data_IF_220540647958
#
_entry.id   IF_220540647958
#
_cell.length_a   1.000
_cell.length_b   1.000
_cell.length_c   1.000
_cell.angle_alpha   90.00
_cell.angle_beta   90.00
_cell.angle_gamma   90.00
#
_symmetry.space_group_name_H-M   'P 1'
#
loop_
_entity.id
_entity.type
_entity.pdbx_description
1 polymer ?
#
# COMPACT_ATOMS: atom_id res chain seq x y z
N UNK A 1 -2.55 -26.58 36.08
CA UNK A 1 -3.35 -26.17 34.59
C UNK A 1 -3.13 -24.49 34.10
N UNK A 2 -1.85 -24.37 33.63
CA UNK A 2 -1.64 -23.16 33.30
C UNK A 2 -2.01 -22.79 32.12
N UNK A 3 -3.25 -22.25 31.47
CA UNK A 3 -3.16 -21.66 30.36
C UNK A 3 -3.01 -19.88 30.29
N UNK A 4 -1.92 -19.88 30.41
CA UNK A 4 -1.96 -18.46 30.32
C UNK A 4 -1.88 -18.01 28.63
N UNK A 5 -2.78 -18.00 28.18
CA UNK A 5 -3.17 -17.45 26.87
C UNK A 5 -2.39 -16.19 26.92
N UNK A 6 -1.54 -15.62 26.17
CA UNK A 6 -0.51 -14.73 25.80
C UNK A 6 -1.36 -13.99 25.19
N UNK A 7 -1.94 -12.96 24.71
CA UNK A 7 -2.90 -12.49 23.72
C UNK A 7 -1.30 -12.17 22.45
N UNK A 8 -1.70 -12.87 21.59
CA UNK A 8 -0.70 -12.14 20.54
C UNK A 8 -1.43 -10.51 20.23
N UNK A 9 -0.64 -10.24 20.77
CA UNK A 9 -0.57 -8.28 20.56
C UNK A 9 0.54 -8.52 20.01
N UNK A 10 1.23 -9.14 18.81
CA UNK A 10 1.54 -8.52 17.58
C UNK A 10 1.21 -7.56 16.80
N UNK A 11 0.69 -6.46 17.40
CA UNK A 11 -0.06 -5.63 16.96
C UNK A 11 1.31 -4.66 16.18
N UNK A 12 2.15 -5.02 15.12
CA UNK A 12 2.27 -4.76 14.10
C UNK A 12 1.16 -3.29 13.61
N UNK A 13 1.46 -1.91 14.27
CA UNK A 13 0.62 -0.99 14.07
C UNK A 13 0.22 -1.23 12.52
N UNK A 14 -1.14 -1.51 12.54
CA UNK A 14 -1.54 -1.38 11.07
C UNK A 14 -2.17 -0.68 10.61
N UNK A 15 -1.21 0.22 10.29
CA UNK A 15 -0.99 1.78 9.81
C UNK A 15 -2.00 1.77 8.56
N UNK A 16 -3.13 2.97 9.01
CA UNK A 16 -4.24 3.36 7.62
C UNK A 16 -3.21 3.80 6.91
N UNK A 17 -3.24 3.76 5.28
CA UNK A 17 -2.85 4.42 4.30
C UNK A 17 -3.71 5.81 3.64
N UNK A 18 -3.09 6.61 3.64
CA UNK A 18 -3.64 8.14 3.16
C UNK A 18 -4.14 7.94 2.01
N UNK A 19 -3.56 6.85 0.87
CA UNK A 19 -3.69 7.15 -0.27
C UNK A 19 -5.19 6.17 -0.45
N UNK A 20 -4.68 4.69 -0.20
CA UNK A 20 -5.91 3.82 -0.76
C UNK A 20 -7.05 3.56 0.52
N UNK A 21 -6.36 3.99 1.68
CA UNK A 21 -7.48 4.05 3.22
C UNK A 21 -7.23 2.20 3.86
N UNK A 22 -6.65 1.48 3.03
CA UNK A 22 -6.37 0.44 3.89
C UNK A 22 -5.44 0.62 4.84
N UNK A 23 -5.38 -0.25 5.69
CA UNK A 23 -4.58 -1.19 7.00
C UNK A 23 -3.06 -1.72 6.60
N UNK A 24 -2.14 -1.50 6.44
CA UNK A 24 -0.80 -2.21 6.25
C UNK A 24 -0.22 -2.53 6.94
N UNK A 25 0.45 -3.78 6.90
CA UNK A 25 1.52 -4.11 8.00
C UNK A 25 3.27 -3.84 7.43
N UNK A 26 4.06 -3.76 8.67
CA UNK A 26 5.06 -3.39 8.13
C UNK A 26 5.72 -4.58 6.83
N UNK A 27 5.06 -5.67 6.34
CA UNK A 27 5.73 -6.23 4.96
C UNK A 27 5.55 -5.14 3.87
N UNK A 28 3.98 -4.99 3.83
CA UNK A 28 3.58 -3.60 3.01
C UNK A 28 3.88 -2.44 3.21
N UNK A 29 4.81 -1.84 3.82
CA UNK A 29 5.33 -0.37 4.31
C UNK A 29 6.15 0.01 3.01
N UNK A 30 6.93 -0.61 2.17
CA UNK A 30 7.33 0.25 1.14
C UNK A 30 6.13 0.31 0.28
N UNK A 31 5.10 -0.31 -0.35
CA UNK A 31 4.19 -0.56 -1.10
C UNK A 31 2.90 0.76 -0.70
N UNK A 32 2.98 1.42 -0.04
CA UNK A 32 2.57 2.56 0.98
C UNK A 32 3.11 3.99 1.30
N UNK A 33 4.13 3.22 1.41
CA UNK A 33 5.55 4.82 1.78
C UNK A 33 6.38 4.65 -0.16
N UNK A 34 6.52 4.06 -0.66
CA UNK A 34 7.61 3.92 -1.13
C UNK A 34 6.93 5.14 -2.55
N UNK A 35 7.46 6.20 -3.30
CA UNK A 35 6.93 7.12 -4.27
C UNK A 35 7.00 6.02 -5.55
N UNK A 36 6.08 5.70 -6.56
CA UNK A 36 6.60 5.34 -7.46
C UNK A 36 6.85 6.37 -8.71
N UNK A 37 8.02 5.69 -9.22
CA UNK A 37 8.38 6.61 -10.43
C UNK A 37 7.61 6.42 -11.96
N UNK A 38 6.17 6.66 -11.92
CA UNK A 38 5.24 6.00 -12.95
C UNK A 38 5.78 6.77 -14.25
N UNK A 39 6.88 7.32 -14.88
CA UNK A 39 6.71 8.13 -15.71
C UNK A 39 6.10 8.98 -16.32
N UNK A 40 5.46 8.92 -17.25
CA UNK A 40 4.48 10.60 -17.84
C UNK A 40 3.53 10.48 -16.93
N UNK A 41 2.80 9.45 -16.01
CA UNK A 41 1.42 9.72 -15.05
C UNK A 41 1.86 11.07 -14.16
N UNK A 42 1.54 12.05 -14.20
CA UNK A 42 1.39 13.30 -13.65
C UNK A 42 0.29 12.83 -12.45
N UNK A 43 -0.63 11.55 -12.50
CA UNK A 43 -0.98 11.86 -11.24
C UNK A 43 -0.98 10.68 -10.50
N UNK A 44 -0.36 9.53 -10.45
CA UNK A 44 0.85 8.42 -10.03
C UNK A 44 2.23 8.91 -9.41
N UNK A 45 2.84 9.76 -10.47
CA UNK A 45 4.33 10.02 -10.04
C UNK A 45 4.39 11.10 -8.72
N UNK A 46 5.48 9.99 -7.86
CA UNK A 46 5.47 10.54 -6.26
C UNK A 46 4.21 10.09 -5.48
N UNK A 47 3.73 9.17 -5.82
CA UNK A 47 2.29 8.60 -5.03
C UNK A 47 2.97 7.16 -4.58
N UNK A 48 2.39 6.48 -3.62
CA UNK A 48 3.12 5.18 -2.96
C UNK A 48 2.25 4.13 -4.19
N UNK A 49 2.50 2.54 -4.26
CA UNK A 49 2.12 1.93 -4.84
C UNK A 49 0.88 1.09 -4.58
N UNK A 50 0.18 1.69 -3.69
CA UNK A 50 -1.04 1.51 -3.37
C UNK A 50 -2.40 2.45 -3.83
N UNK A 51 -1.43 3.33 -4.72
CA UNK A 51 -2.46 4.41 -5.31
C UNK A 51 -2.98 4.40 -5.86
N UNK A 52 -4.08 3.78 -6.52
CA UNK A 52 -4.86 3.49 -7.32
C UNK A 52 -5.55 5.09 -8.66
N UNK A 53 -4.47 4.58 -9.74
CA UNK A 53 -4.92 5.95 -10.82
C UNK A 53 -6.14 5.42 -11.64
N UNK A 54 -7.43 6.38 -11.81
CA UNK A 54 -8.49 6.45 -11.62
C UNK A 54 -8.43 6.45 -13.72
N UNK A 55 -7.37 5.96 -14.46
CA UNK A 55 -7.50 6.26 -15.68
C UNK A 55 -7.14 5.17 -16.48
N UNK A 56 -7.82 5.16 -17.47
CA UNK A 56 -7.46 4.02 -18.39
C UNK A 56 -6.61 3.57 -19.29
N UNK A 57 -5.64 4.22 -19.65
CA UNK A 57 -4.46 4.95 -20.33
C UNK A 57 -2.94 5.01 -18.84
N UNK A 58 -2.89 4.13 -18.02
CA UNK A 58 -1.96 4.55 -17.22
C UNK A 58 -0.95 3.70 -17.70
N UNK A 59 0.22 4.03 -18.18
CA UNK A 59 1.31 3.02 -18.13
C UNK A 59 2.33 2.85 -17.50
N UNK A 60 1.70 3.03 -15.85
CA UNK A 60 2.64 2.57 -15.04
C UNK A 60 2.90 1.23 -14.57
N UNK A 61 4.15 0.34 -14.64
CA UNK A 61 4.14 -1.05 -14.32
C UNK A 61 3.44 -1.32 -13.53
N UNK A 62 2.91 -0.45 -12.05
CA UNK A 62 2.28 -0.85 -10.68
C UNK A 62 0.95 -1.07 -11.36
N UNK A 63 0.34 -0.40 -12.53
CA UNK A 63 -1.22 -0.32 -13.16
C UNK A 63 -1.45 -1.38 -14.34
N UNK A 64 -0.38 -1.69 -15.19
CA UNK A 64 -0.94 -2.97 -16.03
C UNK A 64 -1.02 -3.79 -16.08
N UNK A 65 -1.58 -4.29 -14.96
CA UNK A 65 -2.54 -5.57 -14.97
C UNK A 65 -3.69 -5.09 -14.36
N UNK A 66 -4.15 -3.90 -14.38
CA UNK A 66 -5.65 -3.49 -13.57
C UNK A 66 -6.27 -2.64 -14.86
N UNK A 67 -6.82 -3.32 -15.96
CA UNK A 67 -7.28 -2.94 -17.33
C UNK A 67 -9.24 -3.27 -17.00
#
# INVERSE_FOLDING_TARGET
MNQSSVPQNVDTERLPCPYCGDSYESGDLARHNEPVQCGPCIQCVGKPACFTCGLMYCACDVHKFRG
#
